data_IF_908450272186
#
_entry.id   IF_908450272186
#
_cell.length_a   1.000
_cell.length_b   1.000
_cell.length_c   1.000
_cell.angle_alpha   90.00
_cell.angle_beta   90.00
_cell.angle_gamma   90.00
#
_symmetry.space_group_name_H-M   'P 1'
#
loop_
_entity.id
_entity.type
_entity.pdbx_description
1 polymer ?
#
# COMPACT_ATOMS: atom_id res chain seq x y z
N UNK A 1 -1.62 -20.40 -30.71
CA UNK A 1 -1.54 -19.21 -31.33
C UNK A 1 -2.12 -17.96 -30.66
N UNK A 2 -3.31 -18.09 -30.54
CA UNK A 2 -4.20 -17.01 -29.99
C UNK A 2 -4.31 -16.83 -28.43
N UNK A 3 -3.83 -17.77 -27.66
CA UNK A 3 -3.84 -17.78 -25.94
C UNK A 3 -1.82 -17.13 -25.90
N UNK A 4 -1.27 -17.36 -26.94
CA UNK A 4 0.33 -16.98 -26.75
C UNK A 4 0.07 -14.83 -27.49
N UNK A 5 -0.96 -14.57 -28.40
CA UNK A 5 -0.92 -13.59 -28.48
C UNK A 5 -1.52 -12.53 -27.92
N UNK A 6 -2.13 -12.93 -27.12
CA UNK A 6 -3.28 -12.24 -25.30
C UNK A 6 -1.99 -12.00 -24.68
N UNK A 7 -0.95 -13.07 -24.13
CA UNK A 7 -0.10 -12.70 -23.14
C UNK A 7 0.70 -11.43 -23.67
N UNK A 8 1.07 -11.68 -25.42
CA UNK A 8 2.02 -10.89 -26.10
C UNK A 8 1.18 -9.32 -26.10
N UNK A 9 0.30 -9.34 -26.25
CA UNK A 9 -0.67 -7.99 -26.43
C UNK A 9 -0.84 -7.62 -24.73
N UNK A 10 -0.56 -8.14 -23.20
CA UNK A 10 -0.50 -7.84 -22.38
C UNK A 10 0.64 -7.18 -22.23
N UNK A 11 2.19 -7.49 -22.53
CA UNK A 11 3.18 -7.12 -22.24
C UNK A 11 3.49 -5.62 -22.72
N UNK A 12 2.79 -5.07 -24.23
CA UNK A 12 2.93 -4.33 -24.68
C UNK A 12 2.16 -3.00 -24.29
N UNK A 13 1.17 -2.76 -23.38
CA UNK A 13 0.79 -1.74 -22.64
C UNK A 13 1.58 -0.90 -21.86
N UNK A 14 2.66 -1.58 -21.32
CA UNK A 14 3.66 -1.34 -20.66
C UNK A 14 4.86 -0.43 -20.97
N UNK A 15 4.81 0.27 -22.24
CA UNK A 15 5.69 1.09 -22.52
C UNK A 15 4.84 2.96 -22.79
N UNK A 16 4.74 3.47 -21.96
CA UNK A 16 5.42 5.47 -22.23
C UNK A 16 4.46 6.24 -21.38
N UNK A 17 5.61 6.19 -19.73
CA UNK A 17 5.03 7.84 -19.59
C UNK A 17 6.32 8.15 -18.86
N UNK A 18 7.10 9.44 -18.84
CA UNK A 18 7.95 9.34 -17.97
C UNK A 18 7.14 10.06 -16.87
N UNK A 19 6.60 9.25 -15.90
CA UNK A 19 6.08 10.55 -14.29
C UNK A 19 7.06 10.85 -13.73
N UNK A 20 6.60 12.42 -13.35
CA UNK A 20 7.28 13.17 -13.10
C UNK A 20 6.85 12.81 -11.48
N UNK A 21 7.76 12.71 -10.22
CA UNK A 21 7.23 11.73 -9.24
C UNK A 21 6.69 13.03 -8.02
N UNK A 22 5.11 13.08 -7.86
CA UNK A 22 4.76 14.24 -7.24
C UNK A 22 4.93 14.11 -5.39
N UNK A 23 4.91 15.16 -4.99
CA UNK A 23 5.53 15.56 -3.53
C UNK A 23 4.16 14.37 -3.18
N UNK A 24 4.36 13.27 -2.13
CA UNK A 24 3.45 12.66 -1.12
C UNK A 24 2.72 11.38 -2.08
N UNK A 25 3.80 11.31 -2.88
CA UNK A 25 3.65 9.97 -3.40
C UNK A 25 3.35 8.50 -2.59
N UNK A 26 2.41 7.66 -2.67
CA UNK A 26 1.78 6.71 -1.92
C UNK A 26 2.50 5.11 -2.64
N UNK A 27 3.91 5.49 -3.01
CA UNK A 27 4.29 4.65 -3.77
C UNK A 27 5.27 3.25 -2.73
N UNK A 28 6.06 3.76 -1.70
CA UNK A 28 6.38 2.94 -0.91
C UNK A 28 6.43 2.51 0.12
N UNK A 29 5.21 2.34 0.78
CA UNK A 29 4.42 1.77 1.85
C UNK A 29 3.83 0.52 2.17
N UNK A 30 4.44 -0.36 3.42
CA UNK A 30 3.71 -1.94 3.66
C UNK A 30 4.85 -2.38 2.75
N UNK A 31 5.28 -3.70 3.68
CA UNK A 31 6.04 -4.59 2.85
C UNK A 31 5.30 -5.76 2.45
N UNK A 32 4.44 -6.41 2.62
CA UNK A 32 3.09 -6.84 1.98
C UNK A 32 3.09 -6.20 1.00
N UNK A 33 2.43 -5.15 1.01
CA UNK A 33 2.11 -4.97 -0.34
C UNK A 33 2.98 -4.21 -1.46
N UNK A 34 4.15 -3.68 -0.80
CA UNK A 34 4.98 -3.70 -1.63
C UNK A 34 5.24 -5.09 -2.53
N UNK A 35 5.51 -6.40 -1.95
CA UNK A 35 5.86 -7.02 -2.22
C UNK A 35 4.97 -7.79 -3.51
N UNK A 36 3.83 -7.38 -3.61
CA UNK A 36 2.32 -7.50 -4.70
C UNK A 36 2.90 -5.82 -5.60
N UNK A 37 3.64 -5.56 -5.30
CA UNK A 37 3.89 -4.25 -6.42
C UNK A 37 3.06 -3.37 -6.35
N UNK A 38 2.49 -3.43 -5.06
CA UNK A 38 1.20 -2.03 -4.73
C UNK A 38 0.00 -2.33 -5.26
N UNK A 39 -0.18 -3.25 -5.67
CA UNK A 39 -2.12 -3.63 -5.77
C UNK A 39 -2.66 -4.20 -4.94
N UNK A 40 -3.14 -3.30 -3.71
CA UNK A 40 -3.69 -3.71 -2.23
C UNK A 40 -4.95 -3.22 -2.40
N UNK A 41 -5.79 -2.54 -3.17
CA UNK A 41 -6.91 -1.78 -2.84
C UNK A 41 -7.83 -2.83 -2.93
N UNK A 42 -8.06 -4.11 -3.38
CA UNK A 42 -9.04 -4.89 -2.94
C UNK A 42 -8.76 -6.13 -2.16
N UNK A 43 -7.03 -6.14 -1.28
CA UNK A 43 -6.57 -6.96 -0.46
C UNK A 43 -6.14 -6.24 0.60
N UNK A 44 -6.49 -5.25 0.80
CA UNK A 44 -5.94 -4.26 2.70
C UNK A 44 -6.87 -4.32 3.35
N UNK A 45 -6.63 -5.74 4.12
CA UNK A 45 -6.89 -6.41 5.50
C UNK A 45 -5.89 -6.35 6.35
N UNK A 46 -4.41 -5.63 6.49
CA UNK A 46 -4.03 -5.88 7.68
C UNK A 46 -3.66 -4.36 8.29
N UNK A 47 -2.70 -3.93 8.99
CA UNK A 47 -1.94 -2.72 9.20
C UNK A 47 -1.40 -1.27 8.23
N UNK A 48 -1.43 -2.23 7.28
CA UNK A 48 -1.19 -1.35 5.67
C UNK A 48 -2.13 -0.97 5.13
N UNK A 49 -3.44 -1.44 5.21
CA UNK A 49 -4.53 -0.86 4.94
C UNK A 49 -4.91 0.60 5.03
N UNK A 50 -4.53 1.07 6.26
CA UNK A 50 -4.62 2.91 6.43
C UNK A 50 -4.27 3.77 5.12
N UNK A 51 -3.09 3.38 4.50
CA UNK A 51 -1.75 3.65 2.98
C UNK A 51 -2.97 3.59 1.57
N UNK A 52 -3.67 2.16 1.24
CA UNK A 52 -3.71 1.30 0.70
C UNK A 52 -5.77 1.80 0.52
N UNK A 53 -6.53 1.47 1.34
CA UNK A 53 -7.89 1.28 1.48
C UNK A 53 -8.05 1.32 2.42
N UNK A 54 -8.64 2.30 3.69
CA UNK A 54 -8.96 2.57 4.87
C UNK A 54 -10.09 1.77 5.05
N UNK A 55 -11.07 0.98 4.49
CA UNK A 55 -12.26 0.09 4.52
C UNK A 55 -12.03 -1.09 4.55
N UNK A 56 -10.32 -1.93 4.59
CA UNK A 56 -10.13 -2.83 4.57
C UNK A 56 -9.22 -2.59 6.04
N UNK A 57 -9.35 -1.73 6.77
CA UNK A 57 -9.22 -2.34 8.34
C UNK A 57 -9.98 -2.76 8.65
N UNK A 58 -11.74 -2.55 8.72
CA UNK A 58 -12.60 -3.35 9.09
C UNK A 58 -12.79 -4.97 9.09
N UNK A 59 -11.99 -5.35 8.30
CA UNK A 59 -11.89 -6.91 7.99
C UNK A 59 -10.66 -7.34 8.88
N UNK A 60 -9.86 -6.38 9.10
CA UNK A 60 -8.70 -7.32 10.69
C UNK A 60 -9.38 -7.90 11.54
N UNK A 61 -9.34 -9.28 12.40
CA UNK A 61 -9.63 -9.76 12.96
C UNK A 61 -9.37 -9.43 14.55
N UNK A 62 -7.95 -8.96 14.86
CA UNK A 62 -7.28 -8.86 15.94
C UNK A 62 -6.60 -7.36 16.05
N UNK A 63 -6.37 -7.12 16.97
CA UNK A 63 -4.85 -5.83 16.82
C UNK A 63 -3.76 -6.17 16.27
N UNK A 64 -3.24 -5.21 15.59
CA UNK A 64 -2.62 -5.66 14.22
C UNK A 64 -1.47 -4.09 14.48
N UNK A 65 -0.21 -4.43 14.76
CA UNK A 65 1.15 -3.44 14.54
C UNK A 65 2.13 -3.64 13.90
N UNK A 66 2.02 -2.67 12.75
CA UNK A 66 3.81 -2.95 11.57
C UNK A 66 4.26 -1.50 11.87
N UNK A 67 5.51 -2.17 11.93
CA UNK A 67 6.88 -1.56 11.49
C UNK A 67 7.78 -1.25 10.53
N UNK A 68 8.14 -0.63 9.46
CA UNK A 68 8.70 -0.85 8.53
C UNK A 68 10.00 0.26 8.56
N UNK A 69 11.05 -0.59 7.84
CA UNK A 69 12.21 0.44 7.42
C UNK A 69 12.66 -0.44 6.07
N UNK A 70 13.56 0.95 5.21
CA UNK A 70 13.66 0.80 3.75
C UNK A 70 14.83 1.80 3.85
N UNK A 71 15.97 0.61 2.81
CA UNK A 71 17.15 1.63 1.97
C UNK A 71 16.54 1.69 0.41
N UNK A 72 15.95 3.14 -0.23
CA UNK A 72 15.98 3.15 -1.40
C UNK A 72 17.03 3.03 -2.36
N UNK A 73 16.81 2.71 -3.56
CA UNK A 73 18.19 2.80 -4.49
C UNK A 73 19.48 2.43 -4.55
N UNK A 74 19.32 1.34 -3.57
CA UNK A 74 20.85 1.00 -2.80
C UNK A 74 22.33 0.53 -4.34
N UNK A 75 22.82 0.86 -4.26
CA UNK A 75 23.95 1.05 -5.03
C UNK A 75 24.47 2.12 -5.44
N UNK A 76 23.48 3.40 -5.89
CA UNK A 76 23.64 4.62 -6.01
C UNK A 76 24.63 5.70 -4.99
N UNK A 77 25.80 6.16 -5.50
CA UNK A 77 26.58 6.97 -4.80
C UNK A 77 26.36 8.45 -4.42
N UNK A 78 26.60 8.53 -3.23
CA UNK A 78 25.92 9.89 -2.82
C UNK A 78 24.41 10.45 -2.60
N UNK A 79 23.44 8.80 -3.03
CA UNK A 79 22.10 9.22 -2.58
C UNK A 79 21.87 8.15 -1.29
N UNK A 80 21.08 8.70 -0.12
CA UNK A 80 20.55 8.16 0.99
C UNK A 80 19.25 8.20 0.88
N UNK A 81 18.27 7.55 0.30
CA UNK A 81 16.98 7.96 0.80
C UNK A 81 16.46 6.39 1.35
N UNK A 82 15.68 6.96 2.18
CA UNK A 82 14.99 5.58 3.17
C UNK A 82 13.56 6.25 3.65
N UNK A 83 12.72 5.31 3.52
CA UNK A 83 11.24 5.22 3.73
C UNK A 83 10.96 4.76 5.15
N UNK A 84 10.02 5.28 6.14
CA UNK A 84 9.70 4.27 7.20
C UNK A 84 8.28 4.48 7.57
N UNK A 85 7.83 3.49 7.77
CA UNK A 85 6.27 3.15 8.56
C UNK A 85 6.02 2.89 9.44
N UNK A 86 5.03 3.12 10.14
CA UNK A 86 4.29 2.62 11.46
C UNK A 86 3.16 2.57 11.54
N UNK A 87 1.97 1.24 11.02
CA UNK A 87 0.65 1.15 11.37
C UNK A 87 0.06 0.20 12.33
N UNK A 88 -0.96 0.62 12.98
CA UNK A 88 -1.62 0.46 13.74
C UNK A 88 -3.60 0.05 13.62
N UNK A 89 -3.65 -1.02 13.46
CA UNK A 89 -5.14 -1.44 13.29
C UNK A 89 -5.78 -1.91 14.77
N UNK A 90 -7.02 -1.09 15.21
CA UNK A 90 -7.90 -2.05 16.18
C UNK A 90 -9.03 -2.16 16.08
N UNK A 91 -9.73 -3.49 15.70
CA UNK A 91 -10.95 -3.65 15.79
C UNK A 91 -11.81 -3.57 17.02
N UNK A 92 -13.34 -2.98 16.92
CA UNK A 92 -13.40 -2.14 18.47
C UNK A 92 -14.42 -3.30 18.50
N UNK A 93 -15.10 -4.19 17.09
CA UNK A 93 -15.96 -5.33 17.33
C UNK A 93 -16.56 -5.04 15.94
N UNK A 94 -17.60 -6.39 15.31
CA UNK A 94 -18.32 -6.72 14.06
C UNK A 94 -18.80 -5.33 13.80
N UNK A 95 -19.55 -4.69 14.57
CA UNK A 95 -20.95 -3.56 15.09
C UNK A 95 -20.15 -2.45 14.86
N UNK A 96 -19.24 -1.93 15.77
CA UNK A 96 -18.11 -0.50 15.57
C UNK A 96 -17.49 -0.56 14.69
N UNK A 97 -17.07 -1.48 13.78
CA UNK A 97 -15.74 -1.73 13.26
C UNK A 97 -14.47 -1.79 13.62
N UNK A 98 -13.25 -0.67 13.27
CA UNK A 98 -12.43 -0.53 13.27
C UNK A 98 -11.75 1.04 13.17
N UNK A 99 -10.51 1.19 14.43
CA UNK A 99 -10.11 2.02 14.43
C UNK A 99 -9.10 1.96 13.61
N UNK A 100 -8.15 2.95 13.10
CA UNK A 100 -6.28 2.85 12.72
C UNK A 100 -5.27 4.24 12.53
N UNK A 101 -4.37 3.94 13.10
CA UNK A 101 -3.07 4.88 13.34
C UNK A 101 -2.48 4.52 11.96
N UNK A 102 -1.46 5.58 11.19
CA UNK A 102 -0.95 5.37 10.60
C UNK A 102 0.18 6.63 10.60
N UNK A 103 1.47 6.09 10.39
CA UNK A 103 2.47 7.11 10.40
C UNK A 103 3.54 6.53 9.10
N UNK A 104 3.93 7.85 7.89
CA UNK A 104 5.08 7.32 6.93
C UNK A 104 5.84 8.27 6.70
N UNK A 105 7.02 8.15 6.26
CA UNK A 105 7.87 9.10 6.32
C UNK A 105 9.04 8.90 5.09
N UNK A 106 9.14 9.78 4.23
CA UNK A 106 10.32 9.36 3.38
C UNK A 106 11.21 10.65 3.43
N UNK A 107 12.59 10.49 3.34
CA UNK A 107 13.81 11.29 3.94
C UNK A 107 14.52 11.19 3.09
N UNK A 108 15.45 12.21 2.43
CA UNK A 108 16.74 12.18 1.85
C UNK A 108 17.33 12.95 3.07
N UNK A 109 18.59 12.54 3.69
CA UNK A 109 19.08 13.64 5.14
C UNK A 109 19.70 14.84 4.45
N UNK A 110 19.48 15.62 5.12
CA UNK A 110 19.95 16.68 4.76
C UNK A 110 19.06 17.84 4.15
N UNK A 111 18.23 17.16 3.09
CA UNK A 111 17.49 17.50 1.62
C UNK A 111 16.25 18.02 1.88
N UNK A 112 15.24 17.45 2.21
CA UNK A 112 14.04 17.00 1.84
C UNK A 112 13.40 15.91 3.08
N UNK A 113 12.37 15.80 3.64
CA UNK A 113 11.46 15.22 4.17
C UNK A 113 10.24 15.12 4.38
N UNK A 114 9.34 14.31 4.21
CA UNK A 114 7.74 14.52 3.66
C UNK A 114 7.52 13.19 5.13
N UNK A 115 6.41 13.81 5.59
CA UNK A 115 5.78 12.76 6.79
C UNK A 115 4.33 12.98 6.68
N UNK A 116 3.26 11.64 6.56
CA UNK A 116 2.16 11.61 6.37
C UNK A 116 1.91 10.84 7.98
N UNK A 117 0.50 11.68 8.60
CA UNK A 117 -0.31 11.20 9.91
C UNK A 117 -1.51 10.71 9.03
N UNK A 118 -2.02 9.80 9.63
CA UNK A 118 -3.21 9.18 9.19
C UNK A 118 -3.55 8.46 10.51
N UNK A 119 -5.42 8.61 10.54
CA UNK A 119 -6.51 8.46 11.88
C UNK A 119 -7.67 7.95 10.54
N UNK A 120 -7.91 6.69 10.76
CA UNK A 120 -8.51 5.86 10.54
C UNK A 120 -10.02 5.37 10.73
N UNK A 121 -11.28 5.38 10.38
CA UNK A 121 -12.18 4.45 10.86
C UNK A 121 -12.52 3.97 9.65
N UNK A 122 -13.31 2.64 9.86
CA UNK A 122 -13.94 2.22 9.09
C UNK A 122 -14.69 0.62 9.25
N UNK A 123 -16.14 0.40 8.58
CA UNK A 123 -16.81 -0.44 9.91
C UNK A 123 -17.23 -1.58 8.34
N UNK A 124 -17.88 -2.64 8.76
CA UNK A 124 -18.31 -3.13 7.74
C UNK A 124 -20.08 -2.48 7.82
N UNK A 125 -20.70 -2.50 6.46
CA UNK A 125 -22.09 -1.73 6.45
C UNK A 125 -23.42 -3.31 6.45
N UNK A 126 -23.13 -4.44 6.19
CA UNK A 126 -23.73 -5.33 6.14
C UNK A 126 -25.03 -4.94 6.88
N UNK A 127 -24.92 -5.37 8.21
CA UNK A 127 -26.32 -4.87 9.02
C UNK A 127 -27.06 -3.67 8.73
N UNK A 128 -26.25 -2.75 8.51
CA UNK A 128 -27.16 -1.30 7.90
C UNK A 128 -27.87 -1.73 6.88
N UNK A 129 -27.49 -2.26 5.90
CA UNK A 129 -28.44 -2.05 4.33
C UNK A 129 -28.73 -3.42 4.16
N UNK A 130 -28.71 -4.48 5.32
CA UNK A 130 -29.71 -5.70 5.29
C UNK A 130 -29.01 -6.55 4.18
N UNK A 131 -27.81 -6.60 4.16
CA UNK A 131 -26.69 -6.87 3.18
C UNK A 131 -26.45 -8.93 4.04
N UNK A 132 -26.47 -9.91 2.72
CA UNK A 132 -26.15 -11.17 3.54
C UNK A 132 -24.51 -11.11 3.29
N UNK A 133 -24.04 -11.62 4.45
CA UNK A 133 -22.75 -11.83 4.64
C UNK A 133 -22.44 -13.42 3.95
N UNK A 134 -23.56 -14.05 3.73
CA UNK A 134 -23.64 -15.32 3.00
C UNK A 134 -22.49 -15.01 1.64
N UNK A 135 -23.02 -13.97 1.16
CA UNK A 135 -22.95 -13.60 -0.74
C UNK A 135 -22.03 -12.26 -0.54
N UNK A 136 -21.84 -11.11 0.21
CA UNK A 136 -20.61 -10.50 -0.04
C UNK A 136 -21.07 -9.25 1.63
N UNK A 137 -19.41 -9.33 1.83
CA UNK A 137 -19.11 -8.25 3.12
C UNK A 137 -19.04 -6.94 2.40
N UNK A 138 -19.93 -5.86 3.11
CA UNK A 138 -19.49 -4.67 2.02
C UNK A 138 -19.06 -3.95 3.40
N UNK A 139 -17.77 -3.26 3.22
CA UNK A 139 -17.14 -2.06 4.05
C UNK A 139 -17.32 -0.65 3.42
N UNK A 140 -16.96 0.30 4.68
CA UNK A 140 -16.32 1.40 3.91
C UNK A 140 -16.20 2.54 4.81
N UNK A 141 -14.61 3.53 4.92
CA UNK A 141 -13.89 3.87 5.67
C UNK A 141 -13.54 5.34 5.56
N UNK A 142 -13.30 5.83 6.26
CA UNK A 142 -12.61 7.32 5.92
C UNK A 142 -11.48 7.81 6.75
N UNK A 143 -9.98 8.18 6.19
CA UNK A 143 -8.73 8.58 6.92
C UNK A 143 -9.08 10.28 7.16
N UNK A 144 -8.67 10.93 8.05
CA UNK A 144 -8.54 11.96 8.11
C UNK A 144 -6.96 12.02 7.96
N UNK A 145 -5.78 12.90 6.91
CA UNK A 145 -4.25 12.92 7.15
C UNK A 145 -4.10 14.22 7.48
N UNK A 146 -2.85 14.17 7.93
CA UNK A 146 -2.21 15.29 7.93
C UNK A 146 -0.91 15.16 7.02
N UNK A 147 -0.38 16.33 6.07
CA UNK A 147 0.92 16.26 5.56
C UNK A 147 1.96 16.91 5.57
N UNK A 148 3.06 16.77 6.21
CA UNK A 148 4.18 17.90 6.55
C UNK A 148 5.30 17.88 5.22
N UNK A 149 5.94 18.64 5.44
CA UNK A 149 6.99 18.41 4.25
C UNK A 149 7.99 19.59 4.79
N UNK A 150 8.96 18.92 5.04
CA UNK A 150 10.49 20.05 5.54
C UNK A 150 11.38 20.14 4.17
N UNK A 151 11.80 21.02 3.57
CA UNK A 151 13.26 21.63 3.29
C UNK A 151 13.89 21.63 3.81
N UNK A 152 15.74 21.15 3.64
CA UNK A 152 16.71 21.70 4.24
C UNK A 152 17.85 22.49 2.93
N UNK A 153 18.01 23.62 3.32
CA UNK A 153 19.18 24.85 2.24
C UNK A 153 20.43 24.18 2.52
N UNK A 154 21.23 23.36 3.54
CA UNK A 154 22.27 23.25 3.96
C UNK A 154 22.94 23.77 5.40
N UNK A 155 23.65 23.92 5.79
CA UNK A 155 24.58 24.37 7.21
C UNK A 155 24.75 25.86 7.09
N UNK A 156 25.06 26.26 5.38
CA UNK A 156 25.23 27.44 5.73
C UNK A 156 23.96 28.40 5.71
N UNK A 157 23.19 27.73 5.28
CA UNK A 157 21.44 28.64 5.10
C UNK A 157 20.05 28.07 6.13
N UNK A 158 21.19 27.33 7.22
CA UNK A 158 19.90 26.96 7.99
C UNK A 158 18.54 27.92 8.20
N UNK A 159 18.80 29.25 8.06
CA UNK A 159 17.42 30.37 8.15
C UNK A 159 16.61 30.11 7.23
N UNK A 160 16.93 29.36 6.22
CA UNK A 160 16.20 29.32 4.60
C UNK A 160 15.54 27.74 5.16
N UNK A 161 15.80 27.10 6.21
CA UNK A 161 14.95 25.78 6.51
C UNK A 161 13.83 26.05 6.83
N UNK A 162 12.65 25.40 5.46
CA UNK A 162 11.11 25.79 5.87
C UNK A 162 10.05 24.09 5.81
N UNK A 163 9.20 24.80 6.70
CA UNK A 163 7.92 23.67 6.78
C UNK A 163 6.93 24.13 6.27
N UNK A 164 5.97 23.25 5.61
CA UNK A 164 4.87 22.97 5.68
C UNK A 164 3.72 21.95 5.64
N UNK A 165 2.45 22.36 6.29
CA UNK A 165 1.58 21.25 6.74
C UNK A 165 0.30 21.40 5.64
N UNK A 166 -0.51 20.33 5.07
CA UNK A 166 -1.48 20.47 5.01
C UNK A 166 -2.49 19.48 5.93
N UNK A 167 -4.15 19.31 5.67
CA UNK A 167 -4.65 18.89 5.97
C UNK A 167 -5.65 18.16 5.03
N UNK A 168 -5.83 16.85 4.78
CA UNK A 168 -6.55 16.44 3.57
C UNK A 168 -7.44 15.16 4.15
N UNK A 169 -7.74 14.49 3.51
CA UNK A 169 -8.36 12.98 3.93
C UNK A 169 -9.00 12.16 2.59
N UNK A 170 -9.03 10.77 3.19
CA UNK A 170 -9.41 9.37 1.83
C UNK A 170 -11.14 9.08 2.42
N UNK A 171 -11.26 8.55 1.22
CA UNK A 171 -12.63 7.74 1.42
C UNK A 171 -11.78 6.13 0.78
N UNK A 172 -12.76 4.84 1.32
CA UNK A 172 -12.72 3.81 0.40
C UNK A 172 -14.16 3.05 1.05
N UNK A 173 -14.01 2.13 -0.22
CA UNK A 173 -15.01 0.89 -0.31
C UNK A 173 -13.96 -0.26 -0.62
N UNK A 174 -14.96 -1.11 -0.06
CA UNK A 174 -14.17 -2.84 -0.20
C UNK A 174 -15.19 -3.85 0.03
N UNK A 175 -15.49 -4.07 -1.15
CA UNK A 175 -16.55 -5.45 -1.10
C UNK A 175 -15.97 -6.68 -1.15
N UNK A 176 -15.72 -8.02 -0.66
CA UNK A 176 -15.63 -8.83 -0.24
C UNK A 176 -16.34 -10.14 -0.54
N UNK A 177 -16.43 -11.13 -1.92
CA UNK A 177 -17.50 -11.71 -2.50
C UNK A 177 -17.58 -13.01 -1.71
N UNK A 178 -18.31 -14.27 -1.23
CA UNK A 178 -18.17 -15.27 -0.69
C UNK A 178 -17.25 -16.23 -1.61
N UNK A 179 -17.12 -16.23 -3.28
CA UNK A 179 -16.46 -16.55 -3.85
C UNK A 179 -14.64 -16.53 -3.93
N UNK A 180 -14.62 -15.13 -3.08
CA UNK A 180 -13.00 -15.16 -2.85
C UNK A 180 -12.97 -14.23 -4.18
N UNK A 181 -13.55 -13.51 -4.64
CA UNK A 181 -13.62 -11.72 -5.70
C UNK A 181 -13.31 -11.04 -4.48
N UNK A 182 -12.68 -10.03 -4.63
CA UNK A 182 -12.75 -8.77 -3.94
C UNK A 182 -13.15 -7.65 -5.19
N UNK A 183 -13.26 -6.43 -4.32
CA UNK A 183 -13.56 -4.81 -5.14
C UNK A 183 -13.58 -4.17 -4.01
N UNK A 184 -12.30 -3.11 -4.83
CA UNK A 184 -12.30 -2.11 -3.75
C UNK A 184 -12.31 -0.82 -4.84
N UNK A 185 -12.47 0.17 -4.05
CA UNK A 185 -12.15 1.68 -4.50
C UNK A 185 -11.68 2.46 -3.54
N UNK A 186 -11.02 3.43 -3.91
CA UNK A 186 -10.18 4.40 -2.88
C UNK A 186 -10.24 5.96 -3.35
N UNK A 187 -10.32 6.84 -2.96
CA UNK A 187 -10.18 8.26 -3.57
C UNK A 187 -9.64 9.14 -2.50
N UNK A 188 -7.97 9.15 -2.44
CA UNK A 188 -6.98 9.67 -1.88
C UNK A 188 -6.83 11.30 -2.09
N UNK A 189 -6.83 12.11 -1.17
CA UNK A 189 -6.85 13.42 -0.86
C UNK A 189 -7.70 14.27 -1.32
N UNK A 190 -9.11 13.94 -1.01
CA UNK A 190 -10.29 14.59 -1.81
C UNK A 190 -10.48 15.87 -0.82
N UNK A 191 -9.67 16.45 0.06
CA UNK A 191 -9.35 18.26 0.44
C UNK A 191 -8.13 18.46 -0.60
N UNK A 192 -8.20 19.40 -1.14
CA UNK A 192 -6.84 20.23 -1.67
C UNK A 192 -6.29 20.60 -0.40
N UNK A 193 -4.78 19.73 -0.69
CA UNK A 193 -4.01 20.20 0.13
C UNK A 193 -2.85 21.16 -0.67
N UNK A 194 -2.07 22.16 -0.03
CA UNK A 194 -1.32 22.95 -0.98
C UNK A 194 -0.62 22.58 0.37
N UNK A 195 0.98 22.21 -0.43
CA UNK A 195 2.09 21.87 0.29
C UNK A 195 3.20 22.79 -0.08
N UNK A 196 2.96 23.42 -1.07
CA UNK A 196 3.71 24.79 -1.67
C UNK A 196 4.22 25.62 -0.65
N UNK A 197 6.26 25.89 -0.93
CA UNK A 197 6.62 27.14 -0.08
C UNK A 197 6.16 28.21 -0.80
N UNK A 198 6.59 28.43 -1.71
CA UNK A 198 6.63 29.96 -2.57
C UNK A 198 5.35 29.87 -3.12
N UNK A 199 5.38 29.04 -4.28
CA UNK A 199 3.77 29.11 -5.06
C UNK A 199 3.15 27.68 -4.62
N UNK A 200 1.69 27.83 -5.08
CA UNK A 200 0.63 26.78 -4.70
C UNK A 200 0.77 25.70 -5.21
N UNK A 201 1.09 24.28 -4.47
CA UNK A 201 1.72 23.21 -5.05
C UNK A 201 0.39 22.03 -4.00
N UNK A 202 -0.28 22.42 -5.42
CA UNK A 202 -1.30 20.96 -4.64
C UNK A 202 -1.51 19.78 -4.66
N UNK A 203 -1.34 18.72 -3.92
CA UNK A 203 -1.37 17.27 -3.83
C UNK A 203 -2.38 17.01 -4.63
N UNK A 204 -2.27 16.38 -5.31
CA UNK A 204 -3.06 15.73 -6.54
C UNK A 204 -4.11 14.56 -5.73
N UNK A 205 -5.94 14.47 -6.28
CA UNK A 205 -6.55 13.43 -5.99
C UNK A 205 -5.80 12.17 -6.99
N UNK A 206 -5.94 11.41 -6.27
CA UNK A 206 -5.88 9.92 -6.36
C UNK A 206 -7.19 8.92 -6.20
N UNK A 207 -7.67 8.18 -7.36
CA UNK A 207 -8.31 7.40 -7.65
C UNK A 207 -8.12 6.41 -7.35
N UNK A 208 -8.39 4.75 -7.07
CA UNK A 208 -7.75 3.89 -7.26
C UNK A 208 -8.89 2.58 -7.44
N UNK A 209 -8.69 2.04 -8.44
CA UNK A 209 -9.92 1.09 -8.26
C UNK A 209 -9.34 -0.19 -8.56
N UNK A 210 -9.05 -1.29 -7.23
CA UNK A 210 -9.08 -2.70 -7.26
C UNK A 210 -9.70 -3.80 -7.37
N UNK A 211 -9.04 -4.49 -7.54
CA UNK A 211 -10.17 -6.17 -7.91
C UNK A 211 -9.10 -7.31 -7.50
N UNK A 212 -9.14 -8.51 -6.96
CA UNK A 212 -8.63 -9.20 -5.90
C UNK A 212 -9.23 -10.59 -6.43
N UNK A 213 -9.12 -11.69 -6.49
CA UNK A 213 -8.96 -13.08 -6.23
C UNK A 213 -8.49 -13.46 -5.79
N UNK A 214 -8.73 -14.57 -4.52
CA UNK A 214 -8.30 -15.38 -3.59
C UNK A 214 -9.04 -17.06 -4.12
N UNK A 215 -8.49 -17.87 -3.52
CA UNK A 215 -8.50 -19.17 -3.30
C UNK A 215 -7.53 -20.17 -2.80
N UNK A 216 -8.33 -21.27 -1.75
CA UNK A 216 -7.29 -21.77 -1.15
C UNK A 216 -6.53 -22.91 -2.55
N UNK A 217 -7.10 -22.78 -3.64
CA UNK A 217 -6.07 -23.88 -4.43
C UNK A 217 -6.16 -23.15 -5.41
N UNK A 218 -4.78 -23.05 -6.38
CA UNK A 218 -5.13 -22.20 -7.87
C UNK A 218 -5.30 -23.80 -8.81
N UNK A 219 -6.12 -23.99 -9.33
CA UNK A 219 -6.68 -24.94 -10.45
C UNK A 219 -5.45 -25.11 -11.19
N UNK A 220 -5.29 -26.49 -11.55
CA UNK A 220 -3.84 -27.16 -12.41
C UNK A 220 -2.76 -27.41 -12.08
N UNK A 221 -2.17 -25.93 -11.16
CA UNK A 221 -0.84 -25.49 -10.85
C UNK A 221 -0.92 -26.07 -9.24
N UNK A 222 -1.64 -26.33 -8.71
CA UNK A 222 -1.60 -26.49 -6.84
C UNK A 222 -1.18 -25.54 -6.29
N UNK A 223 -1.06 -24.29 -6.56
CA UNK A 223 -0.91 -23.19 -5.85
C UNK A 223 -1.72 -22.73 -4.84
N UNK A 224 -1.18 -23.50 -3.09
CA UNK A 224 -1.87 -23.05 -2.06
C UNK A 224 -2.44 -21.65 -1.77
N UNK A 225 -3.44 -21.19 -1.42
CA UNK A 225 -4.04 -20.38 -0.72
C UNK A 225 -3.12 -19.01 -1.29
N UNK A 226 -3.71 -18.98 -2.52
CA UNK A 226 -3.27 -17.42 -3.54
C UNK A 226 -4.13 -16.45 -3.48
N UNK A 227 -3.63 -14.97 -3.91
CA UNK A 227 -4.31 -14.07 -4.32
C UNK A 227 -3.70 -13.48 -4.89
N UNK A 228 -4.52 -13.19 -6.14
CA UNK A 228 -4.18 -12.45 -7.54
C UNK A 228 -5.41 -10.90 -7.19
N UNK A 229 -4.23 -9.84 -7.30
CA UNK A 229 -4.79 -8.81 -6.82
C UNK A 229 -4.07 -7.66 -8.54
N UNK A 230 -5.10 -7.08 -8.71
CA UNK A 230 -5.10 -5.67 -9.71
C UNK A 230 -5.67 -4.32 -9.25
N UNK A 231 -4.51 -3.22 -9.60
CA UNK A 231 -5.28 -2.32 -9.42
C UNK A 231 -5.13 -0.89 -10.42
N UNK A 232 -5.80 -0.46 -10.80
CA UNK A 232 -5.98 1.14 -12.30
C UNK A 232 -6.16 2.44 -10.88
N UNK A 233 -4.95 3.13 -11.55
CA UNK A 233 -4.78 4.38 -10.44
C UNK A 233 -5.14 5.56 -11.29
N UNK A 234 -5.94 6.18 -11.04
CA UNK A 234 -6.10 7.54 -11.85
C UNK A 234 -5.67 8.88 -11.09
N UNK A 235 -4.60 9.29 -11.56
CA UNK A 235 -4.13 10.29 -10.56
C UNK A 235 -4.02 11.75 -12.20
N UNK A 236 -4.82 12.80 -12.12
CA UNK A 236 -5.03 13.76 -12.51
C UNK A 236 -5.32 13.30 -14.32
N UNK A 237 -4.44 13.49 -15.34
CA UNK A 237 -4.71 12.84 -16.59
C UNK A 237 -3.71 11.76 -16.56
N UNK A 238 -3.10 11.18 -15.67
CA UNK A 238 -2.29 9.50 -16.30
C UNK A 238 -3.10 8.50 -15.15
N UNK A 239 -3.03 7.57 -15.97
CA UNK A 239 -3.09 6.29 -15.55
C UNK A 239 -2.20 5.14 -15.46
N UNK A 240 -2.42 4.75 -14.54
CA UNK A 240 -1.45 3.30 -13.74
C UNK A 240 -1.47 2.26 -13.28
N UNK A 241 -1.11 0.95 -13.76
CA UNK A 241 -1.71 -0.18 -13.48
C UNK A 241 -0.46 -0.92 -12.06
N UNK A 242 -0.99 -1.75 -11.30
CA UNK A 242 -0.40 -2.49 -10.74
C UNK A 242 -0.78 -3.89 -10.60
N UNK A 243 0.17 -4.42 -10.40
CA UNK A 243 -0.39 -6.06 -10.16
C UNK A 243 0.50 -7.06 -9.11
N UNK A 244 -0.12 -7.96 -8.81
CA UNK A 244 0.38 -8.55 -7.28
C UNK A 244 0.03 -10.23 -7.69
N UNK A 245 0.70 -10.76 -7.05
CA UNK A 245 0.80 -12.35 -6.48
C UNK A 245 1.00 -12.49 -5.25
N UNK A 246 0.51 -12.86 -4.53
CA UNK A 246 0.82 -13.26 -3.28
C UNK A 246 0.26 -15.26 -3.06
N UNK A 247 1.07 -15.96 -2.83
CA UNK A 247 0.87 -17.54 -2.25
C UNK A 247 1.33 -18.07 -0.94
N UNK A 248 0.64 -18.60 0.27
CA UNK A 248 0.97 -18.91 1.03
C UNK A 248 1.29 -20.39 1.58
N UNK A 249 2.41 -20.97 1.39
CA UNK A 249 3.05 -22.06 1.87
C UNK A 249 3.30 -22.48 2.95
N UNK A 250 3.62 -23.80 3.66
CA UNK A 250 4.53 -24.36 4.63
C UNK A 250 3.13 -24.12 5.72
N UNK A 251 1.68 -24.62 5.52
CA UNK A 251 0.73 -24.31 6.50
C UNK A 251 0.40 -23.04 7.05
N UNK A 252 0.62 -22.10 5.66
CA UNK A 252 0.49 -20.32 6.20
C UNK A 252 1.26 -19.68 6.51
N UNK A 253 2.77 -20.40 7.02
CA UNK A 253 3.72 -19.86 7.62
C UNK A 253 4.35 -18.58 6.43
N UNK A 254 4.78 -19.26 5.45
CA UNK A 254 5.31 -18.70 4.31
C UNK A 254 4.74 -18.41 3.61
N UNK A 255 4.88 -16.49 3.37
CA UNK A 255 4.48 -16.22 1.92
C UNK A 255 5.29 -15.69 1.40
N UNK A 256 5.05 -16.04 -0.20
CA UNK A 256 5.69 -15.61 -1.02
C UNK A 256 5.23 -14.59 -2.06
N UNK A 257 5.76 -13.29 -2.85
CA UNK A 257 4.96 -12.88 -3.46
C UNK A 257 5.31 -12.16 -4.67
N UNK A 258 5.04 -11.86 -5.51
CA UNK A 258 5.38 -11.07 -7.04
C UNK A 258 4.46 -10.10 -7.48
N UNK A 259 5.43 -9.43 -7.77
CA UNK A 259 4.21 -7.70 -8.23
C UNK A 259 5.08 -7.37 -9.23
N UNK A 260 4.24 -6.58 -9.45
CA UNK A 260 5.05 -5.31 -10.56
C UNK A 260 4.10 -3.88 -10.91
N UNK A 261 4.57 -3.17 -11.18
CA UNK A 261 4.04 -1.16 -12.16
C UNK A 261 4.85 -1.28 -13.00
N UNK A 262 4.19 -0.22 -13.66
CA UNK A 262 5.31 0.44 -15.21
C UNK A 262 6.67 0.79 -14.80
N UNK A 263 7.21 1.30 -13.53
CA UNK A 263 8.42 1.31 -13.07
C UNK A 263 9.10 0.24 -12.33
N UNK A 264 8.19 -0.57 -12.18
CA UNK A 264 9.45 -1.42 -10.90
C UNK A 264 8.65 -3.29 -10.97
N UNK A 265 9.63 -3.84 -10.88
CA UNK A 265 9.10 -5.32 -10.32
C UNK A 265 9.55 -5.52 -8.82
N UNK A 266 8.84 -6.15 -8.48
CA UNK A 266 8.38 -6.89 -7.26
C UNK A 266 8.63 -8.05 -6.89
N UNK A 267 9.72 -8.48 -5.60
CA UNK A 267 9.96 -9.74 -5.08
C UNK A 267 9.55 -9.77 -3.48
N UNK A 268 8.72 -10.49 -2.58
CA UNK A 268 8.05 -10.38 -1.34
C UNK A 268 8.55 -11.13 -0.83
N UNK A 269 8.88 -11.80 0.37
CA UNK A 269 8.69 -12.69 1.41
C UNK A 269 7.93 -12.67 2.96
N UNK A 270 7.11 -13.42 3.26
CA UNK A 270 7.03 -13.26 4.48
C UNK A 270 7.22 -14.39 5.84
N UNK A 271 7.00 -14.78 7.17
CA UNK A 271 7.33 -15.70 7.73
C UNK A 271 6.75 -15.34 8.79
N UNK A 272 5.44 -15.91 9.25
CA UNK A 272 4.88 -15.59 10.53
C UNK A 272 5.19 -16.94 11.47
N UNK A 273 5.24 -16.15 12.74
CA UNK A 273 5.64 -17.07 14.06
C UNK A 273 4.64 -16.50 14.70
N UNK A 274 4.01 -18.29 14.89
CA UNK A 274 2.68 -18.20 15.92
C UNK A 274 2.87 -18.58 17.38
N UNK A 275 2.81 -17.99 18.13
CA UNK A 275 3.32 -17.68 19.55
C UNK A 275 1.52 -18.10 20.32
N UNK A 276 1.74 -18.36 21.95
CA UNK A 276 0.39 -19.07 22.41
C UNK A 276 -0.33 -17.58 22.72
N UNK A 277 -1.11 -17.73 23.07
CA UNK A 277 -2.67 -17.04 22.93
C UNK A 277 -2.84 -15.87 21.50
N UNK A 278 -2.42 -16.91 20.57
CA UNK A 278 -3.30 -16.15 19.33
C UNK A 278 -2.52 -15.14 18.60
N UNK A 279 -1.36 -14.84 19.66
CA UNK A 279 0.44 -13.75 19.02
C UNK A 279 0.90 -13.89 18.12
N UNK A 280 0.77 -13.48 17.34
CA UNK A 280 1.84 -13.48 15.94
C UNK A 280 2.62 -12.45 15.83
N UNK A 281 4.20 -12.71 14.99
CA UNK A 281 4.82 -12.18 14.37
C UNK A 281 5.35 -12.39 13.51
N UNK A 282 4.73 -11.17 12.32
CA UNK A 282 5.12 -11.51 10.97
C UNK A 282 6.37 -10.99 10.61
N UNK A 283 7.77 -11.26 10.01
CA UNK A 283 8.73 -11.05 9.53
C UNK A 283 8.46 -10.97 8.13
N UNK A 284 8.27 -9.41 7.20
CA UNK A 284 8.24 -9.34 6.01
C UNK A 284 9.63 -8.72 5.27
N UNK A 285 9.90 -9.24 4.02
CA UNK A 285 10.79 -8.42 3.03
C UNK A 285 10.28 -8.07 2.07
N UNK A 286 10.74 -6.92 1.63
CA UNK A 286 10.62 -6.80 -0.10
C UNK A 286 12.05 -6.43 -0.65
N UNK A 287 12.05 -6.66 -1.71
CA UNK A 287 12.99 -6.06 -3.13
C UNK A 287 12.10 -5.82 -4.58
N UNK A 288 12.18 -4.37 -4.52
CA UNK A 288 12.24 -3.58 -5.53
C UNK A 288 12.79 -3.63 -6.37
N UNK A 289 12.79 -3.94 -7.96
CA UNK A 289 13.52 -3.83 -9.01
C UNK A 289 13.25 -2.33 -9.96
N UNK A 290 13.49 -1.22 -9.73
CA UNK A 290 13.50 -0.16 -10.78
C UNK A 290 13.72 -0.37 -11.78
N UNK A 291 12.61 -0.12 -12.98
CA UNK A 291 13.26 -0.71 -14.40
C UNK A 291 14.07 0.77 -15.15
N UNK A 292 13.73 1.80 -14.91
CA UNK A 292 14.83 2.82 -14.88
C UNK A 292 15.52 3.83 -14.45
N UNK A 293 16.14 2.75 -13.10
CA UNK A 293 17.46 3.87 -12.71
C UNK A 293 18.25 2.58 -12.88
N UNK A 294 19.62 2.82 -13.85
CA UNK A 294 20.28 2.22 -13.69
C UNK A 294 21.50 2.35 -12.78
N UNK A 295 22.12 1.32 -12.69
CA UNK A 295 23.23 1.22 -11.42
C UNK A 295 22.32 1.05 -10.17
N UNK A 296 21.36 1.01 -9.82
CA UNK A 296 20.71 0.41 -8.81
C UNK A 296 20.81 -0.74 -8.18
N UNK A 297 21.10 -1.36 -7.10
CA UNK A 297 20.82 -3.09 -7.04
C UNK A 297 19.11 -3.18 -6.13
N UNK A 298 18.50 -2.16 -6.74
CA UNK A 298 17.27 -2.30 -5.77
C UNK A 298 16.89 -1.09 -5.05
N UNK A 299 15.94 -1.26 -4.55
CA UNK A 299 15.07 -0.90 -2.84
C UNK A 299 14.96 -1.99 -2.09
N UNK A 300 15.52 -2.07 -1.14
CA UNK A 300 14.73 -3.01 0.42
C UNK A 300 14.27 -2.65 1.21
N UNK A 301 13.16 -3.45 1.63
CA UNK A 301 12.54 -2.97 2.35
C UNK A 301 11.86 -4.09 3.84
N UNK A 302 11.96 -3.87 5.06
CA UNK A 302 11.84 -5.05 6.14
C UNK A 302 10.77 -4.65 6.78
N UNK A 303 9.76 -5.41 7.44
CA UNK A 303 8.77 -5.00 8.42
C UNK A 303 9.16 -6.04 9.58
N UNK A 304 8.03 -5.58 10.58
CA UNK A 304 7.79 -6.81 11.70
C UNK A 304 6.54 -5.91 12.42
N UNK A 305 5.48 -6.79 11.99
CA UNK A 305 3.79 -7.29 12.86
C UNK A 305 3.50 -7.88 13.46
N UNK A 306 3.36 -7.27 14.33
CA UNK A 306 2.38 -7.84 15.62
C UNK A 306 0.95 -7.97 15.35
N UNK A 307 0.74 -9.16 15.79
CA UNK A 307 -1.11 -9.58 15.81
C UNK A 307 -1.34 -9.93 17.04
N UNK A 308 -2.24 -9.25 17.87
CA UNK A 308 -2.54 -9.28 19.62
C UNK A 308 -4.06 -9.43 19.89
#
# INVERSE_FOLDING_TARGET
>A
MKKILAVLLLTIVFFTAQQVQAAFDDTYWGVRALGMGGAFTAVANDANAPLYNVAGTAFTAQNEATLMGSRLFTGLEGVEVGANYIGFVHPIDAKYGSISFAWSSIATPGLRREDTFNVGYARLLNDLINLDSGIVDLSAGVNFKYLMQEVKFGPEEEDLDTYKGAATGDIGLLAMFSNGIGVGFTSKYIVPADIGFMEKDEVKNVNVLGLSYYSDELPYIKIPYFTIALDVIFRDSETSIRAGLESYVLDKKLAIRLGGREEAFNIGFGYEFAFANETKLVIDYALELPMQVEESYGSHFFALSFKF
#
